data_IF_119752991345
#
_entry.id   IF_119752991345
#
_cell.length_a   1.000
_cell.length_b   1.000
_cell.length_c   1.000
_cell.angle_alpha   90.00
_cell.angle_beta   90.00
_cell.angle_gamma   90.00
#
_symmetry.space_group_name_H-M   'P 1'
#
loop_
_entity.id
_entity.type
_entity.pdbx_description
1 polymer ?
#
# COMPACT_ATOMS: atom_id res chain seq x y z
N UNK A 1 17.00 22.71 -11.38
CA UNK A 1 17.52 20.80 -11.52
C UNK A 1 16.00 20.64 -11.19
N UNK A 2 15.32 19.98 -11.94
CA UNK A 2 14.15 18.87 -12.17
C UNK A 2 14.15 17.66 -13.12
N UNK A 3 14.34 16.63 -12.47
CA UNK A 3 14.72 15.49 -13.04
C UNK A 3 13.30 15.01 -12.68
N UNK A 4 12.58 15.39 -13.55
CA UNK A 4 11.59 14.50 -14.05
C UNK A 4 11.43 13.22 -13.88
N UNK A 5 11.44 12.02 -12.82
CA UNK A 5 11.34 10.85 -12.73
C UNK A 5 10.90 9.80 -14.11
N UNK A 6 11.37 9.34 -14.72
CA UNK A 6 10.80 8.74 -15.85
C UNK A 6 9.09 8.14 -15.61
N UNK A 7 7.91 8.64 -15.76
CA UNK A 7 6.91 8.50 -15.50
C UNK A 7 6.73 7.03 -15.25
N UNK A 8 5.68 6.18 -14.23
CA UNK A 8 4.86 4.61 -14.26
C UNK A 8 5.19 4.31 -16.02
N UNK A 9 5.84 3.93 -16.46
CA UNK A 9 5.44 2.78 -17.96
C UNK A 9 4.59 2.05 -17.44
N UNK A 10 3.17 1.96 -18.52
CA UNK A 10 1.73 0.69 -18.14
C UNK A 10 2.39 -0.50 -19.20
N UNK A 11 2.31 -1.31 -18.38
CA UNK A 11 2.82 -2.96 -18.79
C UNK A 11 3.89 -3.26 -19.03
N UNK A 12 4.32 -2.64 -17.67
CA UNK A 12 6.20 -3.56 -17.11
C UNK A 12 5.67 -4.00 -15.83
N UNK A 13 6.55 -4.42 -15.32
CA UNK A 13 6.15 -5.29 -13.77
C UNK A 13 6.42 -3.93 -12.95
N UNK A 14 5.39 -4.00 -11.90
CA UNK A 14 6.23 -2.95 -10.79
C UNK A 14 7.45 -3.07 -10.25
N UNK A 15 7.93 -2.16 -10.29
CA UNK A 15 9.04 -2.14 -9.63
C UNK A 15 9.06 -2.97 -8.08
N UNK A 16 10.06 -4.10 -7.75
CA UNK A 16 9.85 -4.95 -6.07
C UNK A 16 10.39 -4.21 -5.95
N UNK A 17 10.25 -4.49 -4.36
CA UNK A 17 10.66 -3.81 -3.04
C UNK A 17 10.01 -4.79 -1.83
N UNK A 18 10.93 -4.71 -0.98
CA UNK A 18 10.31 -5.27 0.43
C UNK A 18 10.67 -4.14 1.81
N UNK A 19 9.50 -4.58 2.24
CA UNK A 19 8.79 -3.51 3.60
C UNK A 19 8.95 -4.16 4.67
N UNK A 20 8.96 -3.39 5.75
CA UNK A 20 8.83 -4.14 7.02
C UNK A 20 7.11 -3.80 7.42
N UNK A 21 6.10 -4.56 8.26
CA UNK A 21 4.62 -4.22 8.59
C UNK A 21 5.08 -4.33 9.58
N UNK A 22 3.73 -3.63 10.41
CA UNK A 22 3.84 -3.24 11.89
C UNK A 22 4.21 -4.23 12.73
N UNK A 23 3.88 -5.67 12.36
CA UNK A 23 4.11 -6.54 13.35
C UNK A 23 5.49 -6.82 13.01
N UNK A 24 6.11 -6.26 12.33
CA UNK A 24 7.66 -6.63 12.28
C UNK A 24 8.26 -7.48 11.37
N UNK A 25 7.20 -8.39 10.59
CA UNK A 25 7.30 -9.22 9.69
C UNK A 25 7.61 -8.81 8.16
N UNK A 26 9.13 -9.06 7.21
CA UNK A 26 9.33 -9.03 6.37
C UNK A 26 8.45 -9.23 5.34
N UNK A 27 8.11 -7.92 4.28
CA UNK A 27 6.77 -8.51 3.16
C UNK A 27 7.47 -8.02 1.89
N UNK A 28 7.77 -8.77 0.43
CA UNK A 28 8.04 -8.35 -0.64
C UNK A 28 7.02 -8.48 -1.78
N UNK A 29 6.97 -7.20 -2.38
CA UNK A 29 6.14 -7.26 -3.51
C UNK A 29 6.04 -8.76 -4.80
N UNK A 30 6.81 -9.06 -4.90
CA UNK A 30 6.92 -10.29 -5.49
C UNK A 30 5.96 -11.65 -5.15
N UNK A 31 6.47 -11.64 -3.57
CA UNK A 31 5.36 -12.80 -3.08
C UNK A 31 3.99 -12.53 -3.69
N UNK A 32 2.84 -11.78 -3.83
CA UNK A 32 1.91 -11.24 -4.27
C UNK A 32 1.84 -11.89 -5.97
N UNK A 33 3.06 -12.42 -6.62
CA UNK A 33 2.19 -12.75 -7.71
C UNK A 33 1.54 -13.73 -7.76
N UNK A 34 0.17 -13.42 -9.17
CA UNK A 34 -0.94 -14.44 -9.08
C UNK A 34 -2.32 -13.47 -8.48
N UNK A 35 -1.62 -12.62 -8.02
CA UNK A 35 -2.67 -11.33 -7.02
C UNK A 35 -2.74 -10.31 -7.82
N UNK A 36 -4.06 -10.12 -7.62
CA UNK A 36 -4.35 -8.35 -8.26
C UNK A 36 -4.07 -7.39 -7.11
N UNK A 37 -3.25 -6.45 -7.13
CA UNK A 37 -2.96 -6.15 -5.93
C UNK A 37 -2.41 -4.61 -5.93
N UNK A 38 -3.53 -3.99 -5.03
CA UNK A 38 -3.62 -2.27 -5.02
C UNK A 38 -2.64 -1.99 -3.99
N UNK A 39 -1.76 -1.01 -4.70
CA UNK A 39 -0.57 -0.02 -3.70
C UNK A 39 -1.20 1.48 -3.30
N UNK A 40 -1.49 1.27 -2.06
CA UNK A 40 -2.29 2.70 -1.44
C UNK A 40 -1.39 3.28 -0.73
N UNK A 41 -0.69 4.26 -0.73
CA UNK A 41 0.92 5.16 -0.68
C UNK A 41 -0.62 6.54 0.80
N UNK A 42 -0.25 6.36 1.61
CA UNK A 42 -1.19 6.98 2.33
C UNK A 42 0.20 7.60 4.00
N UNK A 43 -0.71 8.31 4.93
CA UNK A 43 -0.15 8.95 5.82
C UNK A 43 -1.50 9.16 6.81
N UNK A 44 -1.01 9.24 8.25
CA UNK A 44 -2.00 9.22 9.15
C UNK A 44 -2.49 11.21 9.40
N UNK A 45 -1.80 11.90 8.39
CA UNK A 45 -2.29 13.28 8.39
C UNK A 45 -2.88 13.61 6.92
N UNK A 46 -2.93 12.88 6.43
CA UNK A 46 -3.39 12.36 5.11
C UNK A 46 -4.87 12.60 4.79
N UNK A 47 -5.58 13.92 4.91
CA UNK A 47 -6.86 14.34 5.20
C UNK A 47 -7.74 13.12 3.59
N UNK A 48 -7.57 13.59 2.78
CA UNK A 48 -8.47 12.53 1.44
C UNK A 48 -7.96 10.87 1.69
N UNK A 49 -7.05 10.46 2.18
CA UNK A 49 -6.40 9.26 2.26
C UNK A 49 -7.41 8.46 3.69
N UNK A 50 -8.01 9.65 4.43
CA UNK A 50 -8.45 9.09 5.40
C UNK A 50 -10.16 8.71 4.82
N UNK A 51 -10.40 9.39 4.32
CA UNK A 51 -11.52 9.62 3.91
C UNK A 51 -11.84 8.52 2.34
N UNK A 52 -10.71 7.96 1.83
CA UNK A 52 -10.93 6.73 1.02
C UNK A 52 -10.81 5.67 1.68
N UNK A 53 -10.27 5.19 2.88
CA UNK A 53 -10.21 4.41 3.37
C UNK A 53 -11.60 3.29 3.82
N UNK A 54 -12.71 4.03 4.15
CA UNK A 54 -13.88 3.10 4.36
C UNK A 54 -14.12 2.10 2.71
N UNK A 55 -13.99 2.90 1.72
CA UNK A 55 -14.29 2.61 0.71
C UNK A 55 -13.34 1.49 0.18
N UNK A 56 -12.27 1.48 0.49
CA UNK A 56 -11.10 0.55 0.32
C UNK A 56 -11.59 -0.75 0.92
N UNK A 57 -12.21 -0.49 2.31
CA UNK A 57 -12.22 -1.87 3.12
C UNK A 57 -13.58 -2.42 2.83
N UNK A 58 -14.28 -1.97 2.27
CA UNK A 58 -15.46 -2.49 1.50
C UNK A 58 -14.87 -3.05 0.07
N UNK A 59 -14.19 -2.52 -0.36
CA UNK A 59 -13.52 -3.15 -1.51
C UNK A 59 -12.91 -4.69 -1.41
N UNK A 60 -12.12 -4.24 -0.43
CA UNK A 60 -11.27 -5.76 0.28
C UNK A 60 -11.99 -6.44 0.49
N UNK A 61 -12.82 -6.47 1.52
CA UNK A 61 -14.42 -7.19 2.15
C UNK A 61 -14.77 -8.42 0.94
N UNK A 62 -15.27 -7.36 -0.08
CA UNK A 62 -16.00 -7.90 -1.45
C UNK A 62 -14.66 -9.01 -2.40
N UNK A 63 -13.60 -8.50 -2.62
CA UNK A 63 -12.88 -9.70 -3.64
C UNK A 63 -11.60 -9.66 -2.70
N UNK A 64 -11.48 -9.84 -1.49
CA UNK A 64 -10.05 -10.71 -1.06
C UNK A 64 -10.02 -12.00 -1.39
N UNK A 65 -11.55 -13.12 -1.18
CA UNK A 65 -11.50 -13.92 -1.98
C UNK A 65 -11.13 -14.31 -3.82
N UNK A 66 -11.51 -13.52 -4.32
CA UNK A 66 -11.50 -13.50 -5.70
C UNK A 66 -9.67 -12.95 -6.02
N UNK A 67 -8.94 -12.78 -4.56
CA UNK A 67 -7.46 -12.77 -5.13
C UNK A 67 -6.71 -11.61 -5.06
N UNK A 68 -7.98 -10.21 -4.82
CA UNK A 68 -7.26 -8.86 -4.35
C UNK A 68 -6.37 -9.04 -3.02
N UNK A 69 -5.37 -7.87 -3.54
CA UNK A 69 -4.66 -7.28 -1.92
C UNK A 69 -4.56 -6.03 -2.26
N UNK A 70 -4.61 -5.73 -0.99
CA UNK A 70 -4.40 -4.04 -0.87
C UNK A 70 -3.08 -3.90 0.08
N UNK A 71 -2.30 -3.54 -0.23
CA UNK A 71 -1.25 -2.91 -0.10
C UNK A 71 -0.86 -1.38 0.52
N UNK A 72 -1.35 -1.65 2.00
CA UNK A 72 -1.28 0.50 2.15
C UNK A 72 -0.38 0.56 3.37
N UNK A 73 0.86 1.27 2.41
CA UNK A 73 1.84 1.64 2.57
C UNK A 73 2.16 3.23 3.36
N UNK A 74 2.90 3.23 4.50
CA UNK A 74 2.79 4.62 4.64
C UNK A 74 3.92 5.48 4.30
N UNK A 75 3.50 6.57 4.17
CA UNK A 75 5.04 7.52 3.66
C UNK A 75 5.78 8.25 4.81
N UNK A 76 6.42 6.50 5.50
CA UNK A 76 7.73 7.00 6.46
C UNK A 76 7.51 8.25 8.19
N UNK A 77 6.16 7.45 8.45
CA UNK A 77 6.22 7.59 9.46
C UNK A 77 6.68 6.33 10.73
N UNK A 78 6.85 7.05 12.00
CA UNK A 78 6.97 5.71 12.70
C UNK A 78 5.99 4.59 12.77
N UNK A 79 6.68 3.37 13.09
CA UNK A 79 5.26 2.28 13.66
C UNK A 79 4.34 2.50 14.58
N UNK A 80 5.61 3.15 15.72
CA UNK A 80 4.45 3.46 16.72
C UNK A 80 3.22 4.73 16.42
N UNK A 81 3.55 5.27 15.82
CA UNK A 81 2.39 6.41 15.14
C UNK A 81 1.64 6.22 14.83
N UNK A 82 1.60 5.11 13.40
CA UNK A 82 1.12 4.42 12.51
C UNK A 82 0.12 3.69 13.46
N UNK A 83 0.60 2.74 14.60
CA UNK A 83 -0.37 1.92 15.34
C UNK A 83 -1.27 2.68 16.54
N UNK A 84 -0.94 3.60 17.04
CA UNK A 84 -2.03 4.94 17.55
C UNK A 84 -2.94 5.37 16.15
N UNK A 85 -2.60 5.55 15.13
CA UNK A 85 -3.63 6.08 14.49
C UNK A 85 -4.36 4.86 14.02
N UNK A 86 -4.11 3.55 14.27
CA UNK A 86 -4.89 1.82 13.61
C UNK A 86 -5.88 1.61 15.02
N UNK A 87 -5.07 2.19 16.23
CA UNK A 87 -5.93 1.58 17.34
C UNK A 87 -7.49 2.57 17.51
#
# INVERSE_FOLDING_TARGET
MEKRRKGNKLNIPAPDFTLRTLSGKEMKLSSFRGKVVELNFWATWCGPCRYEMPSMEKLYKEFKDDGLEILAINLGESAPDVGEFME
#
